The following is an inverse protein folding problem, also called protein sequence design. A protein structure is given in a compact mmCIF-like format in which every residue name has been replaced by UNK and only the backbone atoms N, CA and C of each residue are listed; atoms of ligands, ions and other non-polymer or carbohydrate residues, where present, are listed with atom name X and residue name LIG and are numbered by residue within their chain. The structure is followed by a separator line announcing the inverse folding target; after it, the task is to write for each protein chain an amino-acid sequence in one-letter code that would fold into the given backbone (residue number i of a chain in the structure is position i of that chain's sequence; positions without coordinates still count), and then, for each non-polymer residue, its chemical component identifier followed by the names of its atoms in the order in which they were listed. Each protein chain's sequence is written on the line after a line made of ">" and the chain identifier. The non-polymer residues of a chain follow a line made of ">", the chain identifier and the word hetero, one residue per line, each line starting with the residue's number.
data_IF_358706637492
#
_entry.id   IF_358706637492
#
_cell.length_a   1.000
_cell.length_b   1.000
_cell.length_c   1.000
_cell.angle_alpha   90.00
_cell.angle_beta   90.00
_cell.angle_gamma   90.00
#
_symmetry.space_group_name_H-M   'P 1'
#
loop_
_entity.id
_entity.type
_entity.pdbx_description
1 polymer ?
2 non-polymer ?
3 non-polymer ?
4 non-polymer ?
5 water ?
#
# COMPACT_ATOMS: atom_id res chain seq x y z
N UNK A 6 -4.65 31.35 10.44
CA UNK A 6 -4.98 32.58 11.18
C UNK A 6 -6.47 32.64 11.49
N UNK A 7 -6.79 32.92 12.76
CA UNK A 7 -8.18 33.20 13.12
C UNK A 7 -8.20 34.37 14.11
N UNK A 8 -9.21 34.41 14.98
CA UNK A 8 -9.36 35.54 15.89
C UNK A 8 -9.23 35.15 17.37
N UNK A 12 -12.80 23.71 20.08
CA UNK A 12 -12.71 24.29 18.75
C UNK A 12 -12.34 23.27 17.67
N UNK A 13 -12.75 22.01 17.83
CA UNK A 13 -12.39 20.98 16.87
C UNK A 13 -12.92 21.29 15.48
N UNK A 14 -14.19 21.66 15.39
CA UNK A 14 -14.79 21.97 14.08
C UNK A 14 -14.06 23.13 13.41
N UNK A 15 -13.79 24.19 14.19
CA UNK A 15 -13.06 25.34 13.68
C UNK A 15 -11.71 24.90 13.12
N UNK A 16 -10.99 24.08 13.86
CA UNK A 16 -9.68 23.63 13.40
C UNK A 16 -9.81 22.77 12.16
N UNK A 17 -10.76 21.81 12.16
CA UNK A 17 -10.91 20.90 11.03
C UNK A 17 -11.11 21.65 9.73
N UNK A 18 -11.83 22.77 9.78
CA UNK A 18 -12.12 23.53 8.57
C UNK A 18 -10.89 24.22 7.99
N UNK A 19 -9.83 24.36 8.79
CA UNK A 19 -8.60 25.01 8.35
C UNK A 19 -7.53 24.04 7.88
N UNK A 20 -7.67 22.75 8.11
CA UNK A 20 -6.63 21.80 7.74
C UNK A 20 -6.59 21.69 6.22
N UNK A 21 -5.39 21.71 5.65
CA UNK A 21 -5.24 21.61 4.20
C UNK A 21 -4.62 20.29 3.80
N UNK A 22 -4.86 19.92 2.53
CA UNK A 22 -4.27 18.70 1.99
C UNK A 22 -2.75 18.80 2.01
N UNK A 23 -2.20 20.00 1.76
CA UNK A 23 -0.74 20.10 1.75
C UNK A 23 -0.16 19.88 3.14
N UNK A 24 -0.87 20.29 4.19
CA UNK A 24 -0.43 20.00 5.54
C UNK A 24 -0.53 18.51 5.86
N UNK A 25 -1.62 17.87 5.41
CA UNK A 25 -1.73 16.43 5.56
C UNK A 25 -0.58 15.71 4.87
N UNK A 26 -0.20 16.19 3.69
CA UNK A 26 0.86 15.55 2.91
C UNK A 26 2.22 15.71 3.59
N UNK A 27 2.46 16.85 4.24
CA UNK A 27 3.78 17.20 4.73
C UNK A 27 3.97 16.98 6.23
N UNK A 28 2.94 17.20 7.05
CA UNK A 28 3.05 17.03 8.50
C UNK A 28 1.86 16.22 9.03
N UNK A 29 1.70 14.97 8.59
CA UNK A 29 0.52 14.22 9.02
C UNK A 29 0.51 13.83 10.49
N UNK A 30 1.68 13.58 11.10
CA UNK A 30 1.67 13.03 12.46
C UNK A 30 1.01 13.95 13.48
N UNK A 31 1.36 15.24 13.59
CA UNK A 31 0.66 16.08 14.58
C UNK A 31 -0.82 16.26 14.26
N UNK A 32 -1.20 16.23 12.99
CA UNK A 32 -2.61 16.30 12.64
C UNK A 32 -3.34 15.06 13.15
N UNK A 33 -2.81 13.88 12.86
CA UNK A 33 -3.47 12.65 13.30
C UNK A 33 -3.42 12.49 14.82
N UNK A 34 -2.40 13.06 15.46
CA UNK A 34 -2.38 13.05 16.93
C UNK A 34 -3.60 13.78 17.48
N UNK A 35 -3.93 14.94 16.91
CA UNK A 35 -5.10 15.67 17.38
C UNK A 35 -6.39 14.95 16.99
N UNK A 36 -6.43 14.40 15.77
CA UNK A 36 -7.63 13.68 15.32
C UNK A 36 -7.94 12.50 16.23
N UNK A 37 -6.93 11.68 16.56
CA UNK A 37 -7.20 10.52 17.41
C UNK A 37 -7.80 10.96 18.74
N UNK A 38 -7.37 12.10 19.25
CA UNK A 38 -7.81 12.61 20.54
C UNK A 38 -9.19 13.26 20.47
N UNK A 39 -9.47 14.02 19.41
CA UNK A 39 -10.66 14.88 19.39
C UNK A 39 -11.75 14.44 18.40
N UNK A 40 -11.41 13.64 17.39
CA UNK A 40 -12.40 13.26 16.39
C UNK A 40 -11.96 12.00 15.65
N UNK A 41 -12.08 10.84 16.28
CA UNK A 41 -11.60 9.58 15.66
C UNK A 41 -12.15 9.33 14.27
N UNK A 42 -13.32 9.87 13.94
CA UNK A 42 -13.84 9.87 12.59
C UNK A 42 -14.17 11.32 12.29
N UNK A 43 -13.43 11.95 11.37
CA UNK A 43 -13.52 13.38 11.19
C UNK A 43 -13.73 13.72 9.73
N UNK A 44 -14.63 14.67 9.49
CA UNK A 44 -14.85 15.25 8.16
C UNK A 44 -13.85 16.39 7.99
N UNK A 45 -13.02 16.30 6.95
CA UNK A 45 -12.04 17.32 6.63
C UNK A 45 -12.51 18.03 5.38
N UNK A 46 -13.06 19.24 5.49
CA UNK A 46 -13.60 19.92 4.30
C UNK A 46 -12.64 19.98 3.12
N UNK A 47 -11.36 20.28 3.36
CA UNK A 47 -10.43 20.40 2.25
C UNK A 47 -10.26 19.07 1.51
N UNK A 48 -10.47 17.95 2.19
CA UNK A 48 -10.37 16.63 1.57
C UNK A 48 -11.71 16.13 1.04
N UNK A 49 -12.79 16.87 1.29
CA UNK A 49 -14.17 16.47 0.99
C UNK A 49 -14.37 14.98 1.28
N UNK A 50 -13.97 14.59 2.48
CA UNK A 50 -14.06 13.19 2.88
C UNK A 50 -13.94 13.06 4.38
N UNK A 51 -14.36 11.90 4.88
CA UNK A 51 -14.11 11.47 6.25
C UNK A 51 -12.76 10.78 6.33
N UNK A 52 -12.13 10.87 7.50
CA UNK A 52 -10.90 10.13 7.79
C UNK A 52 -11.07 9.47 9.15
N UNK A 53 -10.81 8.16 9.21
CA UNK A 53 -10.78 7.40 10.45
C UNK A 53 -9.33 7.28 10.92
N UNK A 54 -9.06 7.69 12.17
CA UNK A 54 -7.70 7.84 12.65
C UNK A 54 -7.31 6.89 13.77
N UNK A 55 -8.27 6.34 14.52
CA UNK A 55 -7.92 5.44 15.61
C UNK A 55 -7.97 3.99 15.16
N UNK A 56 -7.30 3.14 15.95
CA UNK A 56 -7.36 1.70 15.72
C UNK A 56 -8.81 1.21 15.79
N UNK A 57 -9.54 1.63 16.82
CA UNK A 57 -10.91 1.17 16.97
C UNK A 57 -11.80 1.62 15.80
N UNK A 58 -11.67 2.87 15.37
CA UNK A 58 -12.53 3.34 14.29
C UNK A 58 -12.14 2.69 12.96
N UNK A 59 -10.84 2.56 12.69
CA UNK A 59 -10.39 1.92 11.45
C UNK A 59 -10.84 0.47 11.39
N UNK A 60 -10.65 -0.29 12.47
CA UNK A 60 -11.00 -1.71 12.42
C UNK A 60 -12.50 -1.90 12.34
N UNK A 61 -13.27 -1.08 13.06
CA UNK A 61 -14.73 -1.18 13.03
C UNK A 61 -15.28 -0.92 11.64
N UNK A 62 -14.80 0.13 10.98
CA UNK A 62 -15.31 0.48 9.65
C UNK A 62 -14.84 -0.53 8.61
N UNK A 63 -13.56 -0.90 8.66
CA UNK A 63 -13.00 -1.79 7.64
C UNK A 63 -13.67 -3.17 7.68
N UNK A 64 -13.95 -3.68 8.88
CA UNK A 64 -14.48 -5.03 9.03
C UNK A 64 -15.98 -5.12 8.79
N UNK A 65 -16.69 -3.99 8.81
CA UNK A 65 -18.16 -4.01 8.75
C UNK A 65 -18.60 -4.26 7.32
N UNK A 66 -18.91 -5.52 7.00
CA UNK A 66 -19.38 -5.88 5.66
C UNK A 66 -20.88 -5.64 5.46
N UNK A 67 -21.60 -5.26 6.52
CA UNK A 67 -23.04 -5.02 6.41
C UNK A 67 -23.37 -3.59 6.06
N UNK A 68 -22.66 -2.62 6.63
CA UNK A 68 -23.05 -1.23 6.54
C UNK A 68 -22.09 -0.37 5.73
N UNK A 69 -20.93 -0.90 5.36
CA UNK A 69 -19.99 -0.23 4.48
C UNK A 69 -19.67 -1.16 3.31
N UNK A 70 -19.27 -0.56 2.20
CA UNK A 70 -18.70 -1.32 1.09
C UNK A 70 -17.28 -0.84 0.81
N UNK A 71 -16.51 -1.70 0.15
CA UNK A 71 -15.18 -1.33 -0.31
C UNK A 71 -15.17 -0.04 -1.09
N UNK A 72 -14.10 0.74 -0.96
CA UNK A 72 -14.09 2.07 -1.53
C UNK A 72 -13.99 2.06 -3.04
N UNK A 73 -14.54 3.11 -3.66
CA UNK A 73 -14.35 3.37 -5.07
C UNK A 73 -14.48 4.88 -5.28
N UNK A 74 -14.33 5.32 -6.53
CA UNK A 74 -14.37 6.74 -6.84
C UNK A 74 -14.53 6.88 -8.35
N UNK A 75 -14.89 8.06 -8.85
CA UNK A 75 -14.90 8.26 -10.31
C UNK A 75 -13.59 7.87 -10.97
N UNK A 76 -12.44 8.28 -10.44
CA UNK A 76 -11.18 7.91 -11.07
C UNK A 76 -10.96 6.40 -11.03
N UNK A 77 -11.38 5.74 -9.96
CA UNK A 77 -11.15 4.30 -9.88
C UNK A 77 -12.01 3.56 -10.88
N UNK A 78 -13.26 4.00 -11.05
CA UNK A 78 -14.11 3.44 -12.08
C UNK A 78 -13.54 3.72 -13.47
N UNK A 79 -13.02 4.93 -13.69
CA UNK A 79 -12.48 5.29 -15.00
C UNK A 79 -11.21 4.51 -15.33
N UNK A 80 -10.31 4.36 -14.36
CA UNK A 80 -8.99 3.78 -14.60
C UNK A 80 -8.99 2.27 -14.45
N UNK A 81 -9.57 1.76 -13.35
CA UNK A 81 -9.54 0.32 -13.11
C UNK A 81 -10.65 -0.40 -13.85
N UNK A 82 -11.81 0.24 -14.01
CA UNK A 82 -12.98 -0.42 -14.55
C UNK A 82 -13.93 -0.85 -13.44
N UNK A 83 -15.14 -1.19 -13.84
CA UNK A 83 -16.15 -1.53 -12.86
C UNK A 83 -15.92 -2.94 -12.33
N UNK A 84 -16.38 -3.16 -11.09
CA UNK A 84 -16.17 -4.41 -10.36
C UNK A 84 -14.69 -4.69 -10.09
N UNK A 85 -13.88 -3.65 -9.93
CA UNK A 85 -12.55 -3.87 -9.39
C UNK A 85 -12.67 -4.39 -7.95
N UNK A 86 -11.70 -5.20 -7.54
CA UNK A 86 -11.83 -5.96 -6.32
C UNK A 86 -11.90 -5.05 -5.09
N UNK A 87 -11.27 -3.88 -5.15
CA UNK A 87 -11.27 -2.97 -4.00
C UNK A 87 -12.70 -2.58 -3.62
N UNK A 88 -13.53 -2.26 -4.60
CA UNK A 88 -14.89 -1.86 -4.34
C UNK A 88 -15.90 -2.97 -4.37
N UNK A 89 -15.47 -4.20 -4.67
CA UNK A 89 -16.37 -5.32 -4.83
C UNK A 89 -16.83 -5.86 -3.49
N UNK A 90 -18.04 -6.42 -3.47
CA UNK A 90 -18.61 -7.02 -2.27
C UNK A 90 -19.33 -8.29 -2.66
N UNK A 91 -19.74 -9.05 -1.64
CA UNK A 91 -20.63 -10.19 -1.87
C UNK A 91 -19.97 -11.26 -2.73
N UNK A 92 -20.79 -11.89 -3.58
CA UNK A 92 -20.28 -12.99 -4.40
C UNK A 92 -19.25 -12.52 -5.41
N UNK A 93 -19.39 -11.29 -5.91
CA UNK A 93 -18.38 -10.75 -6.82
C UNK A 93 -17.02 -10.71 -6.14
N UNK A 94 -16.97 -10.19 -4.91
CA UNK A 94 -15.70 -10.12 -4.18
C UNK A 94 -15.16 -11.50 -3.85
N UNK A 95 -16.02 -12.40 -3.36
CA UNK A 95 -15.57 -13.75 -3.09
C UNK A 95 -14.97 -14.39 -4.33
N UNK A 96 -15.61 -14.20 -5.49
CA UNK A 96 -15.10 -14.79 -6.72
C UNK A 96 -13.77 -14.17 -7.12
N UNK A 97 -13.65 -12.85 -7.00
CA UNK A 97 -12.39 -12.20 -7.38
C UNK A 97 -11.26 -12.62 -6.44
N UNK A 98 -11.56 -12.77 -5.15
CA UNK A 98 -10.55 -13.27 -4.23
C UNK A 98 -10.19 -14.72 -4.57
N UNK A 99 -11.17 -15.52 -5.02
CA UNK A 99 -10.87 -16.88 -5.43
C UNK A 99 -9.92 -16.90 -6.62
N UNK A 100 -9.93 -15.83 -7.43
CA UNK A 100 -9.06 -15.77 -8.61
C UNK A 100 -7.66 -15.30 -8.25
N UNK A 101 -7.54 -14.19 -7.51
CA UNK A 101 -6.22 -13.59 -7.34
C UNK A 101 -5.44 -14.18 -6.15
N UNK A 102 -6.12 -14.71 -5.13
CA UNK A 102 -5.42 -15.14 -3.91
C UNK A 102 -4.52 -16.38 -4.05
N UNK A 103 -4.91 -17.42 -4.81
CA UNK A 103 -4.16 -18.71 -4.73
C UNK A 103 -2.65 -18.57 -5.00
N UNK A 104 -2.22 -17.87 -6.05
CA UNK A 104 -0.76 -17.79 -6.27
C UNK A 104 -0.03 -16.99 -5.21
N UNK A 105 -0.75 -16.28 -4.33
CA UNK A 105 -0.16 -15.48 -3.28
C UNK A 105 -0.19 -16.18 -1.93
N UNK A 106 -0.66 -17.43 -1.87
CA UNK A 106 -0.62 -18.19 -0.63
C UNK A 106 0.75 -18.84 -0.45
N UNK A 107 1.21 -18.98 0.80
CA UNK A 107 2.58 -19.48 1.02
C UNK A 107 2.87 -20.85 0.40
N UNK A 108 1.91 -21.78 0.45
CA UNK A 108 2.15 -23.08 -0.17
C UNK A 108 2.35 -22.95 -1.68
N UNK A 109 1.70 -21.96 -2.30
CA UNK A 109 1.85 -21.78 -3.74
C UNK A 109 3.15 -21.07 -4.09
N UNK A 110 3.50 -19.99 -3.38
CA UNK A 110 4.67 -19.23 -3.80
C UNK A 110 5.97 -19.73 -3.18
N UNK A 111 5.90 -20.70 -2.26
CA UNK A 111 7.10 -21.19 -1.57
C UNK A 111 8.26 -21.51 -2.50
N UNK A 112 8.11 -22.28 -3.59
CA UNK A 112 9.29 -22.59 -4.42
C UNK A 112 9.91 -21.37 -5.05
N UNK A 113 9.12 -20.34 -5.38
CA UNK A 113 9.65 -19.14 -6.02
C UNK A 113 10.63 -18.37 -5.15
N UNK A 114 10.57 -18.55 -3.82
CA UNK A 114 11.40 -17.75 -2.94
C UNK A 114 12.88 -17.99 -3.20
N UNK A 115 13.29 -19.26 -3.27
CA UNK A 115 14.68 -19.57 -3.54
C UNK A 115 14.95 -19.77 -5.03
N UNK A 116 13.94 -20.10 -5.83
CA UNK A 116 14.17 -20.31 -7.25
C UNK A 116 14.19 -19.01 -8.04
N UNK A 117 13.41 -18.01 -7.61
CA UNK A 117 13.30 -16.75 -8.35
C UNK A 117 13.66 -15.55 -7.51
N UNK A 118 13.10 -15.42 -6.30
CA UNK A 118 13.20 -14.17 -5.56
C UNK A 118 14.66 -13.89 -5.19
N UNK A 119 15.31 -14.82 -4.50
CA UNK A 119 16.68 -14.57 -4.10
C UNK A 119 17.62 -14.36 -5.29
N UNK A 120 17.55 -15.14 -6.38
CA UNK A 120 18.37 -14.79 -7.55
C UNK A 120 18.10 -13.40 -8.10
N UNK A 121 16.84 -12.96 -8.12
CA UNK A 121 16.53 -11.59 -8.53
C UNK A 121 17.18 -10.57 -7.60
N UNK A 122 17.05 -10.80 -6.29
CA UNK A 122 17.66 -9.89 -5.32
C UNK A 122 19.16 -9.80 -5.56
N UNK A 123 19.81 -10.94 -5.76
CA UNK A 123 21.26 -10.94 -5.93
C UNK A 123 21.69 -10.28 -7.23
N UNK A 124 20.82 -10.26 -8.25
CA UNK A 124 21.15 -9.51 -9.46
C UNK A 124 21.29 -8.02 -9.16
N UNK A 125 20.32 -7.45 -8.45
CA UNK A 125 20.42 -6.03 -8.14
C UNK A 125 21.42 -5.76 -7.04
N UNK A 126 21.65 -6.72 -6.14
CA UNK A 126 22.70 -6.58 -5.15
C UNK A 126 24.06 -6.38 -5.82
N UNK A 127 24.36 -7.21 -6.83
CA UNK A 127 25.62 -7.06 -7.56
C UNK A 127 25.68 -5.73 -8.28
N UNK A 128 24.55 -5.30 -8.86
CA UNK A 128 24.50 -4.00 -9.54
C UNK A 128 24.94 -2.88 -8.59
N UNK A 129 24.38 -2.84 -7.37
CA UNK A 129 24.77 -1.74 -6.50
C UNK A 129 26.18 -1.96 -5.94
N UNK A 130 26.63 -3.21 -5.83
CA UNK A 130 27.99 -3.45 -5.33
C UNK A 130 29.02 -2.80 -6.24
N UNK A 131 28.83 -2.89 -7.55
CA UNK A 131 29.74 -2.21 -8.48
C UNK A 131 29.67 -0.70 -8.39
N UNK A 132 28.52 -0.16 -8.00
CA UNK A 132 28.41 1.28 -7.81
C UNK A 132 29.26 1.79 -6.66
N UNK A 133 29.42 0.98 -5.61
CA UNK A 133 30.16 1.41 -4.43
C UNK A 133 29.35 2.20 -3.42
N UNK A 134 28.15 2.61 -3.76
CA UNK A 134 27.17 3.29 -2.91
C UNK A 134 25.86 3.22 -3.68
N UNK A 135 24.78 3.77 -3.10
CA UNK A 135 23.50 3.59 -3.79
C UNK A 135 22.43 4.53 -3.26
N UNK A 136 21.44 4.76 -4.12
CA UNK A 136 20.13 5.26 -3.71
C UNK A 136 19.23 4.03 -3.69
N UNK A 137 18.99 3.49 -2.48
CA UNK A 137 18.47 2.12 -2.36
C UNK A 137 17.10 1.95 -2.99
N UNK A 138 16.27 2.99 -3.00
CA UNK A 138 14.91 2.82 -3.48
C UNK A 138 14.88 2.56 -4.98
N UNK A 139 15.47 3.47 -5.75
CA UNK A 139 15.48 3.28 -7.21
C UNK A 139 16.47 2.20 -7.63
N UNK A 140 17.58 2.04 -6.90
CA UNK A 140 18.65 1.15 -7.33
C UNK A 140 18.43 -0.31 -6.93
N UNK A 141 17.59 -0.57 -5.93
CA UNK A 141 17.59 -1.90 -5.32
C UNK A 141 16.18 -2.34 -4.93
N UNK A 142 15.54 -1.62 -4.02
CA UNK A 142 14.22 -2.05 -3.53
C UNK A 142 13.18 -2.03 -4.65
N UNK A 143 13.08 -0.93 -5.39
CA UNK A 143 12.07 -0.86 -6.45
C UNK A 143 12.27 -1.91 -7.54
N UNK A 144 13.48 -2.10 -8.10
CA UNK A 144 13.61 -3.15 -9.13
C UNK A 144 13.29 -4.54 -8.60
N UNK A 145 13.71 -4.84 -7.39
CA UNK A 145 13.35 -6.12 -6.76
C UNK A 145 11.84 -6.24 -6.63
N UNK A 146 11.18 -5.20 -6.13
CA UNK A 146 9.74 -5.30 -5.90
C UNK A 146 8.98 -5.52 -7.21
N UNK A 147 9.27 -4.70 -8.22
CA UNK A 147 8.59 -4.81 -9.52
C UNK A 147 8.77 -6.21 -10.09
N UNK A 148 9.99 -6.71 -10.10
CA UNK A 148 10.26 -8.00 -10.75
C UNK A 148 9.62 -9.14 -9.98
N UNK A 149 9.70 -9.12 -8.65
CA UNK A 149 9.17 -10.23 -7.87
C UNK A 149 7.64 -10.23 -7.84
N UNK A 150 7.01 -9.05 -7.83
CA UNK A 150 5.56 -9.04 -7.91
C UNK A 150 5.08 -9.40 -9.31
N UNK A 151 5.73 -8.84 -10.33
CA UNK A 151 5.42 -9.23 -11.69
C UNK A 151 5.49 -10.73 -11.90
N UNK A 152 6.53 -11.37 -11.34
CA UNK A 152 6.67 -12.82 -11.50
C UNK A 152 5.56 -13.58 -10.80
N UNK A 153 5.23 -13.23 -9.56
CA UNK A 153 4.34 -14.09 -8.80
C UNK A 153 2.92 -14.03 -9.38
N UNK A 154 2.56 -12.94 -10.04
CA UNK A 154 1.19 -12.80 -10.56
C UNK A 154 1.08 -13.35 -11.97
N UNK A 155 2.17 -13.97 -12.47
CA UNK A 155 2.15 -14.61 -13.76
C UNK A 155 2.64 -13.78 -14.93
N UNK A 156 3.26 -12.63 -14.67
CA UNK A 156 3.81 -11.80 -15.74
C UNK A 156 5.32 -11.94 -15.85
N UNK A 157 5.82 -13.17 -15.69
CA UNK A 157 7.25 -13.42 -15.79
C UNK A 157 7.81 -12.97 -17.13
N UNK A 158 7.00 -12.98 -18.19
CA UNK A 158 7.47 -12.66 -19.52
C UNK A 158 7.33 -11.18 -19.88
N UNK A 159 6.82 -10.37 -18.96
CA UNK A 159 6.76 -8.92 -19.15
C UNK A 159 7.97 -8.30 -18.47
N UNK A 160 8.74 -7.50 -19.21
CA UNK A 160 9.96 -6.95 -18.60
C UNK A 160 9.61 -5.84 -17.61
N UNK A 161 10.57 -5.56 -16.72
CA UNK A 161 10.31 -4.60 -15.65
C UNK A 161 10.06 -3.20 -16.17
N UNK A 162 10.69 -2.83 -17.29
CA UNK A 162 10.44 -1.52 -17.88
C UNK A 162 8.96 -1.35 -18.22
N UNK A 163 8.32 -2.41 -18.71
CA UNK A 163 6.91 -2.32 -19.09
C UNK A 163 6.00 -2.34 -17.86
N UNK A 164 6.30 -3.21 -16.90
CA UNK A 164 5.53 -3.22 -15.66
C UNK A 164 5.57 -1.86 -14.98
N UNK A 165 6.73 -1.21 -15.04
CA UNK A 165 6.91 0.08 -14.39
C UNK A 165 6.14 1.18 -15.13
N UNK A 166 6.13 1.12 -16.46
CA UNK A 166 5.35 2.10 -17.22
C UNK A 166 3.85 1.93 -16.97
N UNK A 167 3.38 0.68 -16.88
CA UNK A 167 1.97 0.45 -16.57
C UNK A 167 1.62 1.02 -15.20
N UNK A 168 2.45 0.75 -14.20
CA UNK A 168 2.23 1.28 -12.86
C UNK A 168 2.06 2.79 -12.89
N UNK A 169 2.99 3.48 -13.55
CA UNK A 169 2.95 4.94 -13.58
C UNK A 169 1.77 5.47 -14.37
N UNK A 170 1.36 4.77 -15.43
CA UNK A 170 0.19 5.20 -16.19
C UNK A 170 -1.08 5.05 -15.39
N UNK A 171 -1.23 3.93 -14.66
CA UNK A 171 -2.39 3.75 -13.80
C UNK A 171 -2.40 4.76 -12.67
N UNK A 172 -1.25 5.01 -12.05
CA UNK A 172 -1.18 5.98 -10.96
C UNK A 172 -1.53 7.38 -11.45
N UNK A 173 -0.97 7.78 -12.60
CA UNK A 173 -1.29 9.09 -13.15
C UNK A 173 -2.80 9.22 -13.39
N UNK A 174 -3.44 8.13 -13.81
CA UNK A 174 -4.88 8.15 -14.01
C UNK A 174 -5.65 8.33 -12.72
N UNK A 175 -5.25 7.63 -11.66
CA UNK A 175 -5.94 7.77 -10.38
C UNK A 175 -5.77 9.18 -9.85
N UNK A 176 -4.61 9.78 -10.06
CA UNK A 176 -4.33 11.16 -9.65
C UNK A 176 -5.05 12.20 -10.50
N UNK A 177 -5.77 11.81 -11.55
CA UNK A 177 -6.31 12.77 -12.51
C UNK A 177 -7.71 13.21 -12.08
N UNK A 178 -7.75 14.01 -11.02
CA UNK A 178 -9.00 14.25 -10.30
C UNK A 178 -9.73 15.53 -10.72
N UNK A 179 -9.10 16.39 -11.53
CA UNK A 179 -9.70 17.69 -11.85
C UNK A 179 -11.10 17.53 -12.42
N UNK A 180 -12.04 18.29 -11.85
CA UNK A 180 -13.46 18.14 -12.13
C UNK A 180 -14.11 19.52 -12.21
N UNK A 181 -15.29 19.58 -12.81
CA UNK A 181 -16.05 20.81 -12.81
C UNK A 181 -17.24 20.67 -11.87
N UNK A 182 -18.04 21.75 -11.79
CA UNK A 182 -19.15 21.79 -10.87
C UNK A 182 -20.16 20.67 -11.09
N UNK A 183 -20.22 20.11 -12.30
CA UNK A 183 -21.13 19.02 -12.62
C UNK A 183 -20.53 17.65 -12.31
N UNK A 184 -19.31 17.59 -11.79
CA UNK A 184 -18.67 16.33 -11.51
C UNK A 184 -18.07 15.65 -12.72
N UNK A 185 -17.82 16.39 -13.80
CA UNK A 185 -17.22 15.86 -15.01
C UNK A 185 -15.72 16.14 -15.01
N UNK A 186 -14.94 15.14 -15.43
CA UNK A 186 -13.50 15.33 -15.56
C UNK A 186 -13.20 16.40 -16.59
N UNK A 187 -12.25 17.27 -16.27
CA UNK A 187 -11.88 18.34 -17.18
C UNK A 187 -10.57 18.09 -17.90
N UNK A 188 -9.85 17.03 -17.55
CA UNK A 188 -8.61 16.66 -18.24
C UNK A 188 -8.68 15.19 -18.67
N UNK A 189 -9.54 14.87 -19.64
CA UNK A 189 -9.67 13.47 -20.08
C UNK A 189 -8.39 12.93 -20.70
N UNK A 190 -7.50 13.80 -21.20
CA UNK A 190 -6.23 13.34 -21.70
C UNK A 190 -5.34 12.70 -20.66
N UNK A 191 -5.54 13.05 -19.38
CA UNK A 191 -4.76 12.45 -18.31
C UNK A 191 -5.08 10.99 -18.04
N UNK A 192 -6.15 10.46 -18.64
CA UNK A 192 -6.48 9.05 -18.54
C UNK A 192 -5.91 8.20 -19.67
N UNK A 193 -5.43 8.83 -20.74
CA UNK A 193 -5.02 8.07 -21.92
C UNK A 193 -3.87 7.10 -21.65
N UNK A 194 -2.81 7.45 -20.91
CA UNK A 194 -1.80 6.43 -20.59
C UNK A 194 -2.37 5.24 -19.86
N UNK A 195 -3.33 5.45 -18.95
CA UNK A 195 -3.95 4.32 -18.27
C UNK A 195 -4.78 3.47 -19.23
N UNK A 196 -5.51 4.13 -20.14
CA UNK A 196 -6.25 3.39 -21.16
C UNK A 196 -5.31 2.54 -22.00
N UNK A 197 -4.17 3.11 -22.42
CA UNK A 197 -3.21 2.36 -23.24
C UNK A 197 -2.58 1.23 -22.44
N UNK A 198 -2.25 1.48 -21.17
CA UNK A 198 -1.72 0.41 -20.32
C UNK A 198 -2.70 -0.76 -20.25
N UNK A 199 -3.98 -0.46 -20.04
CA UNK A 199 -4.98 -1.51 -19.97
C UNK A 199 -5.07 -2.32 -21.26
N UNK A 200 -4.98 -1.64 -22.40
CA UNK A 200 -4.99 -2.34 -23.68
C UNK A 200 -3.80 -3.29 -23.79
N UNK A 201 -2.62 -2.85 -23.35
CA UNK A 201 -1.42 -3.68 -23.46
C UNK A 201 -1.45 -4.85 -22.50
N UNK A 202 -2.01 -4.67 -21.30
CA UNK A 202 -2.18 -5.81 -20.39
C UNK A 202 -3.07 -6.86 -21.04
N UNK A 203 -4.18 -6.41 -21.64
CA UNK A 203 -5.06 -7.31 -22.38
C UNK A 203 -4.32 -8.00 -23.53
N UNK A 204 -3.54 -7.22 -24.30
CA UNK A 204 -2.76 -7.80 -25.38
C UNK A 204 -1.86 -8.93 -24.89
N UNK A 205 -1.29 -8.76 -23.69
CA UNK A 205 -0.35 -9.76 -23.17
C UNK A 205 -1.09 -11.02 -22.74
N UNK A 206 -2.26 -10.87 -22.12
CA UNK A 206 -2.91 -12.02 -21.50
C UNK A 206 -3.92 -12.73 -22.40
N UNK A 207 -4.42 -12.05 -23.43
CA UNK A 207 -5.46 -12.65 -24.27
C UNK A 207 -5.07 -14.01 -24.85
N UNK A 208 -3.83 -14.23 -25.34
CA UNK A 208 -3.46 -15.59 -25.75
C UNK A 208 -3.39 -16.55 -24.56
N UNK A 221 -0.19 -19.47 -12.56
CA UNK A 221 -1.01 -18.45 -11.94
C UNK A 221 -2.21 -18.11 -12.81
N UNK A 222 -1.96 -18.00 -14.12
CA UNK A 222 -3.01 -17.60 -15.04
C UNK A 222 -4.12 -18.65 -15.11
N UNK A 223 -3.76 -19.92 -15.29
CA UNK A 223 -4.78 -20.97 -15.34
C UNK A 223 -5.61 -20.97 -14.06
N UNK A 224 -4.98 -20.68 -12.92
CA UNK A 224 -5.73 -20.53 -11.68
C UNK A 224 -6.72 -19.37 -11.76
N UNK A 225 -6.30 -18.26 -12.40
CA UNK A 225 -7.17 -17.09 -12.50
C UNK A 225 -8.48 -17.44 -13.20
N UNK A 226 -8.42 -18.26 -14.25
CA UNK A 226 -9.61 -18.57 -15.02
C UNK A 226 -10.48 -19.63 -14.35
N UNK A 227 -9.87 -20.56 -13.61
CA UNK A 227 -10.54 -21.79 -13.21
C UNK A 227 -10.77 -21.96 -11.72
N UNK A 228 -9.90 -21.45 -10.86
CA UNK A 228 -9.99 -21.74 -9.43
C UNK A 228 -11.30 -21.23 -8.84
N UNK A 229 -12.02 -22.12 -8.15
CA UNK A 229 -13.28 -21.75 -7.54
C UNK A 229 -14.41 -21.56 -8.52
N UNK A 230 -14.25 -22.03 -9.75
CA UNK A 230 -15.26 -21.89 -10.79
C UNK A 230 -15.66 -23.28 -11.29
N UNK A 231 -16.91 -23.44 -11.75
CA UNK A 231 -17.28 -24.69 -12.42
C UNK A 231 -16.35 -24.97 -13.58
N UNK A 232 -15.99 -26.25 -13.76
CA UNK A 232 -15.10 -26.64 -14.84
C UNK A 232 -15.63 -26.21 -16.20
N UNK A 233 -16.94 -25.99 -16.31
CA UNK A 233 -17.55 -25.50 -17.53
C UNK A 233 -17.83 -24.01 -17.56
N UNK A 234 -17.56 -23.28 -16.47
CA UNK A 234 -17.76 -21.84 -16.40
C UNK A 234 -16.50 -21.18 -15.85
N UNK A 235 -15.48 -21.00 -16.66
CA UNK A 235 -14.29 -20.26 -16.23
C UNK A 235 -14.53 -18.76 -16.33
N UNK A 236 -13.61 -18.01 -15.72
CA UNK A 236 -13.70 -16.56 -15.77
C UNK A 236 -13.23 -16.05 -17.13
N UNK A 237 -13.60 -14.81 -17.45
CA UNK A 237 -13.12 -14.16 -18.67
C UNK A 237 -12.17 -13.02 -18.31
N UNK A 238 -11.41 -12.60 -19.32
CA UNK A 238 -10.39 -11.58 -19.10
C UNK A 238 -10.99 -10.24 -18.70
N UNK A 239 -12.15 -9.89 -19.25
CA UNK A 239 -12.75 -8.61 -18.88
C UNK A 239 -13.26 -8.62 -17.44
N UNK A 240 -13.64 -9.79 -16.92
CA UNK A 240 -14.01 -9.88 -15.51
C UNK A 240 -12.81 -9.68 -14.60
N UNK A 241 -11.62 -10.02 -15.09
CA UNK A 241 -10.43 -10.04 -14.25
C UNK A 241 -9.57 -8.78 -14.39
N UNK A 242 -9.63 -8.13 -15.55
CA UNK A 242 -8.71 -7.03 -15.83
C UNK A 242 -8.76 -5.91 -14.79
N UNK A 243 -9.93 -5.47 -14.29
CA UNK A 243 -9.90 -4.44 -13.24
C UNK A 243 -9.08 -4.85 -12.03
N UNK A 244 -9.20 -6.10 -11.59
CA UNK A 244 -8.50 -6.55 -10.40
C UNK A 244 -7.02 -6.81 -10.67
N UNK A 245 -6.67 -7.15 -11.91
CA UNK A 245 -5.25 -7.25 -12.26
C UNK A 245 -4.61 -5.87 -12.27
N UNK A 246 -5.34 -4.85 -12.72
CA UNK A 246 -4.83 -3.50 -12.69
C UNK A 246 -4.69 -2.99 -11.26
N UNK A 247 -5.59 -3.42 -10.37
CA UNK A 247 -5.44 -3.12 -8.95
C UNK A 247 -4.08 -3.59 -8.45
N UNK A 248 -3.67 -4.79 -8.86
CA UNK A 248 -2.41 -5.34 -8.38
C UNK A 248 -1.23 -4.59 -8.97
N UNK A 249 -1.27 -4.30 -10.27
CA UNK A 249 -0.18 -3.55 -10.89
C UNK A 249 -0.07 -2.16 -10.27
N UNK A 250 -1.22 -1.57 -9.92
CA UNK A 250 -1.20 -0.24 -9.33
C UNK A 250 -0.78 -0.28 -7.86
N UNK A 251 -1.27 -1.26 -7.10
CA UNK A 251 -1.14 -1.21 -5.66
C UNK A 251 -0.28 -2.29 -5.04
N UNK A 252 0.12 -3.29 -5.82
CA UNK A 252 0.95 -4.35 -5.27
C UNK A 252 2.38 -4.26 -5.74
N UNK A 253 2.56 -3.79 -6.98
CA UNK A 253 3.86 -3.88 -7.65
C UNK A 253 4.97 -3.25 -6.83
N UNK A 254 4.72 -2.10 -6.20
CA UNK A 254 5.76 -1.33 -5.55
C UNK A 254 5.80 -1.50 -4.04
N UNK A 255 4.80 -2.14 -3.44
CA UNK A 255 4.73 -2.01 -1.98
C UNK A 255 5.72 -2.90 -1.23
N UNK A 256 6.08 -4.10 -1.71
CA UNK A 256 7.19 -4.80 -1.04
C UNK A 256 8.45 -3.96 -0.96
N UNK A 257 8.78 -3.23 -2.03
CA UNK A 257 9.92 -2.34 -1.96
C UNK A 257 9.72 -1.22 -0.95
N UNK A 258 8.50 -0.69 -0.86
CA UNK A 258 8.21 0.34 0.14
C UNK A 258 8.34 -0.20 1.56
N UNK A 259 7.96 -1.45 1.79
CA UNK A 259 8.16 -2.04 3.12
C UNK A 259 9.65 -2.10 3.45
N UNK A 260 10.47 -2.52 2.49
CA UNK A 260 11.91 -2.53 2.70
C UNK A 260 12.40 -1.14 3.11
N UNK A 261 11.92 -0.10 2.42
CA UNK A 261 12.42 1.24 2.67
C UNK A 261 12.00 1.75 4.04
N UNK A 262 10.73 1.55 4.40
CA UNK A 262 10.26 1.95 5.72
C UNK A 262 11.01 1.21 6.82
N UNK A 263 11.29 -0.08 6.60
CA UNK A 263 12.00 -0.87 7.59
C UNK A 263 13.45 -0.44 7.69
N UNK A 264 14.12 -0.26 6.54
CA UNK A 264 15.50 0.23 6.58
C UNK A 264 15.59 1.56 7.29
N UNK A 265 14.72 2.51 6.92
CA UNK A 265 14.77 3.83 7.53
C UNK A 265 14.52 3.75 9.03
N UNK A 266 13.50 3.00 9.44
CA UNK A 266 13.22 2.87 10.86
C UNK A 266 14.39 2.32 11.65
N UNK A 267 15.04 1.28 11.11
CA UNK A 267 16.21 0.71 11.78
C UNK A 267 17.33 1.72 11.94
N UNK A 268 17.55 2.57 10.94
CA UNK A 268 18.62 3.56 11.07
C UNK A 268 18.36 4.51 12.25
N UNK A 269 17.09 4.72 12.62
CA UNK A 269 16.83 5.58 13.77
C UNK A 269 17.19 4.91 15.09
N UNK A 270 17.45 3.60 15.10
CA UNK A 270 17.86 2.87 16.30
C UNK A 270 19.14 2.14 15.96
N UNK A 271 20.28 2.84 15.99
CA UNK A 271 21.54 2.22 15.52
C UNK A 271 21.85 0.89 16.16
N UNK A 272 21.59 0.77 17.47
CA UNK A 272 21.89 -0.45 18.19
C UNK A 272 21.01 -1.61 17.73
N UNK A 273 19.80 -1.30 17.27
CA UNK A 273 18.92 -2.33 16.74
C UNK A 273 19.30 -2.70 15.31
N UNK A 274 19.69 -1.71 14.50
CA UNK A 274 20.21 -2.01 13.18
C UNK A 274 21.43 -2.92 13.28
N UNK A 275 22.35 -2.59 14.18
CA UNK A 275 23.54 -3.41 14.40
C UNK A 275 23.15 -4.85 14.70
N UNK A 276 22.21 -5.04 15.64
CA UNK A 276 21.77 -6.38 15.99
C UNK A 276 21.21 -7.13 14.78
N UNK A 277 20.41 -6.44 13.96
CA UNK A 277 19.83 -7.08 12.79
C UNK A 277 20.91 -7.51 11.81
N UNK A 278 21.94 -6.67 11.61
CA UNK A 278 23.01 -7.02 10.67
C UNK A 278 23.85 -8.19 11.15
N UNK A 279 23.82 -8.50 12.44
CA UNK A 279 24.53 -9.66 12.96
C UNK A 279 23.61 -10.83 13.27
N UNK A 280 22.31 -10.72 12.96
CA UNK A 280 21.36 -11.80 13.23
C UNK A 280 20.15 -11.62 12.30
N UNK A 281 20.20 -12.28 11.13
CA UNK A 281 19.15 -12.13 10.13
C UNK A 281 17.81 -12.72 10.59
N UNK A 282 17.78 -13.54 11.64
CA UNK A 282 16.51 -14.07 12.09
C UNK A 282 15.64 -13.00 12.76
N UNK A 283 16.19 -11.83 13.06
CA UNK A 283 15.42 -10.70 13.56
C UNK A 283 14.68 -9.94 12.47
N UNK A 284 14.91 -10.27 11.19
CA UNK A 284 14.36 -9.48 10.11
C UNK A 284 12.83 -9.54 10.04
N UNK A 285 12.18 -10.71 10.19
CA UNK A 285 10.70 -10.71 10.19
C UNK A 285 10.08 -9.77 11.21
N UNK A 286 10.65 -9.66 12.41
CA UNK A 286 10.12 -8.74 13.41
C UNK A 286 10.39 -7.29 13.04
N UNK A 287 11.60 -7.00 12.53
CA UNK A 287 11.91 -5.64 12.10
C UNK A 287 10.98 -5.20 10.98
N UNK A 288 10.67 -6.11 10.05
CA UNK A 288 9.81 -5.79 8.92
C UNK A 288 8.39 -5.51 9.36
N UNK A 289 7.88 -6.28 10.32
CA UNK A 289 6.56 -6.01 10.89
C UNK A 289 6.53 -4.65 11.58
N UNK A 290 7.57 -4.33 12.35
CA UNK A 290 7.63 -3.03 13.01
C UNK A 290 7.81 -1.90 12.01
N UNK A 291 8.53 -2.15 10.91
CA UNK A 291 8.61 -1.16 9.86
C UNK A 291 7.24 -0.78 9.30
N UNK A 292 6.42 -1.79 8.99
CA UNK A 292 5.07 -1.54 8.50
C UNK A 292 4.25 -0.74 9.50
N UNK A 293 4.36 -1.07 10.79
CA UNK A 293 3.59 -0.33 11.78
C UNK A 293 4.10 1.09 11.92
N UNK A 294 5.43 1.28 11.90
CA UNK A 294 6.02 2.57 12.20
C UNK A 294 5.76 3.59 11.09
N UNK A 295 5.79 3.15 9.81
CA UNK A 295 5.50 4.03 8.64
C UNK A 295 4.71 3.21 7.63
N UNK A 296 3.41 3.08 7.85
CA UNK A 296 2.62 2.22 6.97
C UNK A 296 2.61 2.76 5.55
N UNK A 297 3.11 2.02 4.55
CA UNK A 297 3.17 2.56 3.18
C UNK A 297 1.81 3.00 2.66
N UNK A 298 0.79 2.18 2.86
CA UNK A 298 -0.59 2.55 2.49
C UNK A 298 -1.17 3.20 3.73
N UNK A 299 -0.89 4.50 3.88
CA UNK A 299 -1.08 5.17 5.16
C UNK A 299 -2.54 5.52 5.40
N UNK A 300 -3.21 6.12 4.40
CA UNK A 300 -4.64 6.42 4.49
C UNK A 300 -5.39 6.15 3.20
N UNK A 301 -4.76 5.51 2.21
CA UNK A 301 -5.37 5.36 0.88
C UNK A 301 -6.48 4.32 0.84
N UNK A 302 -6.56 3.42 1.81
CA UNK A 302 -7.70 2.50 1.87
C UNK A 302 -8.96 3.26 2.27
N UNK A 303 -10.10 2.83 1.75
CA UNK A 303 -11.34 3.54 2.06
C UNK A 303 -12.52 2.58 2.00
N UNK A 304 -13.63 3.06 2.56
CA UNK A 304 -14.94 2.42 2.50
C UNK A 304 -15.98 3.50 2.23
N UNK A 305 -17.15 3.09 1.72
CA UNK A 305 -18.29 3.98 1.56
C UNK A 305 -19.46 3.48 2.38
N UNK A 306 -20.17 4.34 3.10
CA UNK A 306 -21.36 3.88 3.83
C UNK A 306 -22.44 3.42 2.87
N UNK A 307 -23.10 2.32 3.23
CA UNK A 307 -24.28 1.87 2.50
C UNK A 307 -25.57 2.48 3.05
N UNK A 308 -25.51 3.05 4.25
CA UNK A 308 -26.64 3.70 4.88
C UNK A 308 -26.06 4.68 5.89
N UNK A 309 -26.94 5.45 6.52
CA UNK A 309 -26.48 6.43 7.50
C UNK A 309 -25.84 5.72 8.69
N UNK A 310 -24.65 6.19 9.09
CA UNK A 310 -23.87 5.61 10.18
C UNK A 310 -23.40 6.74 11.08
N UNK A 311 -23.61 6.60 12.39
CA UNK A 311 -23.12 7.57 13.36
C UNK A 311 -22.13 6.91 14.30
N UNK A 312 -20.90 7.42 14.31
CA UNK A 312 -19.87 6.99 15.26
C UNK A 312 -19.46 8.21 16.06
N UNK A 313 -19.75 8.20 17.36
CA UNK A 313 -19.54 9.38 18.17
C UNK A 313 -20.37 10.53 17.64
N UNK A 314 -19.73 11.63 17.28
CA UNK A 314 -20.41 12.77 16.70
C UNK A 314 -20.37 12.79 15.18
N UNK A 315 -19.80 11.76 14.55
CA UNK A 315 -19.66 11.73 13.10
C UNK A 315 -20.84 10.97 12.50
N UNK A 316 -21.65 11.65 11.71
CA UNK A 316 -22.74 11.00 10.97
C UNK A 316 -22.33 10.95 9.50
N UNK A 317 -21.86 9.78 9.06
CA UNK A 317 -21.55 9.60 7.65
C UNK A 317 -22.76 9.08 6.88
N UNK A 318 -22.78 9.43 5.61
CA UNK A 318 -23.96 9.25 4.79
C UNK A 318 -23.57 8.49 3.52
N UNK A 319 -24.51 7.77 2.90
CA UNK A 319 -24.15 6.90 1.77
C UNK A 319 -23.46 7.70 0.67
N UNK A 320 -22.41 7.10 0.12
CA UNK A 320 -21.66 7.71 -0.97
C UNK A 320 -20.51 8.59 -0.55
N UNK A 321 -20.39 8.95 0.73
CA UNK A 321 -19.26 9.76 1.16
C UNK A 321 -18.04 8.88 1.32
N UNK A 322 -16.88 9.44 1.01
CA UNK A 322 -15.63 8.71 1.15
C UNK A 322 -15.21 8.69 2.61
N UNK A 323 -14.81 7.52 3.10
CA UNK A 323 -14.26 7.36 4.43
C UNK A 323 -12.88 6.75 4.27
N UNK A 324 -11.83 7.58 4.38
CA UNK A 324 -10.47 7.09 4.34
C UNK A 324 -10.13 6.39 5.65
N UNK A 325 -9.49 5.23 5.54
CA UNK A 325 -9.01 4.47 6.69
C UNK A 325 -7.53 4.77 6.88
N UNK A 326 -7.21 5.61 7.87
CA UNK A 326 -5.80 5.94 8.12
C UNK A 326 -5.18 4.84 8.98
N UNK A 327 -4.96 3.69 8.35
CA UNK A 327 -4.24 2.60 8.99
C UNK A 327 -2.89 3.05 9.54
N UNK A 328 -2.25 4.04 8.89
CA UNK A 328 -0.99 4.54 9.40
C UNK A 328 -1.15 5.25 10.72
N UNK A 329 -2.24 6.01 10.88
CA UNK A 329 -2.52 6.64 12.17
C UNK A 329 -2.98 5.61 13.19
N UNK A 330 -3.79 4.63 12.79
CA UNK A 330 -4.16 3.54 13.69
C UNK A 330 -2.93 2.83 14.23
N UNK A 331 -1.93 2.60 13.37
CA UNK A 331 -0.69 1.98 13.80
C UNK A 331 0.15 2.90 14.68
N UNK A 332 -0.21 4.18 14.76
CA UNK A 332 0.43 5.13 15.65
C UNK A 332 -0.50 5.57 16.78
N UNK A 333 -1.49 4.74 17.11
CA UNK A 333 -2.52 5.06 18.10
C UNK A 333 -1.98 4.82 19.50
N UNK A 334 -1.92 5.89 20.30
CA UNK A 334 -1.44 5.82 21.68
C UNK A 334 -2.27 4.87 22.54
N UNK A 335 -3.53 4.63 22.17
CA UNK A 335 -4.36 3.72 22.96
C UNK A 335 -3.95 2.26 22.79
N UNK A 336 -3.17 1.95 21.75
CA UNK A 336 -2.78 0.59 21.46
C UNK A 336 -1.28 0.37 21.67
N UNK A 337 -0.45 1.34 21.29
CA UNK A 337 1.00 1.23 21.33
C UNK A 337 1.61 2.29 22.24
N UNK A 338 2.65 1.89 22.98
CA UNK A 338 3.41 2.84 23.79
C UNK A 338 4.43 3.55 22.92
N UNK A 339 4.52 4.88 23.04
CA UNK A 339 5.36 5.74 22.21
C UNK A 339 5.35 5.26 20.76
N UNK A 340 4.18 5.28 20.10
CA UNK A 340 4.08 4.70 18.74
C UNK A 340 4.87 5.44 17.68
N UNK A 341 5.35 6.64 17.95
CA UNK A 341 6.17 7.36 16.99
C UNK A 341 7.58 6.80 16.88
N UNK A 342 7.97 5.95 17.81
CA UNK A 342 9.31 5.39 17.87
C UNK A 342 9.32 4.05 17.16
N UNK A 343 10.35 3.82 16.33
CA UNK A 343 10.62 2.48 15.83
C UNK A 343 11.27 1.68 16.95
N UNK A 344 10.73 0.50 17.25
CA UNK A 344 11.28 -0.31 18.34
C UNK A 344 11.19 -1.79 17.97
N UNK A 345 12.35 -2.39 17.68
CA UNK A 345 12.41 -3.82 17.38
C UNK A 345 11.95 -4.67 18.56
N UNK A 346 12.08 -4.17 19.78
CA UNK A 346 11.73 -4.91 20.98
C UNK A 346 10.37 -4.51 21.54
N UNK A 347 9.56 -3.86 20.71
CA UNK A 347 8.22 -3.44 21.10
C UNK A 347 7.37 -4.63 21.52
N UNK A 348 6.52 -4.42 22.53
CA UNK A 348 5.55 -5.44 22.93
C UNK A 348 4.75 -5.91 21.74
N UNK A 349 4.64 -7.23 21.58
CA UNK A 349 4.03 -7.79 20.38
C UNK A 349 2.57 -7.38 20.26
N UNK A 350 2.18 -6.98 19.06
CA UNK A 350 0.80 -6.63 18.78
C UNK A 350 0.60 -6.56 17.27
N UNK A 351 -0.55 -6.99 16.75
CA UNK A 351 -0.80 -6.87 15.31
C UNK A 351 -0.83 -5.41 14.88
N UNK A 352 -0.84 -5.21 13.56
CA UNK A 352 -0.94 -3.89 12.96
C UNK A 352 -1.96 -3.94 11.82
N UNK A 353 -2.37 -2.76 11.35
CA UNK A 353 -3.35 -2.64 10.28
C UNK A 353 -2.74 -2.25 8.94
N UNK A 354 -1.41 -2.40 8.78
CA UNK A 354 -0.80 -1.95 7.53
C UNK A 354 -1.22 -2.77 6.33
N UNK A 355 -1.75 -3.97 6.54
CA UNK A 355 -2.35 -4.78 5.49
C UNK A 355 -3.87 -4.70 5.50
N UNK A 356 -4.45 -3.83 6.33
CA UNK A 356 -5.89 -3.83 6.51
C UNK A 356 -6.34 -5.00 7.37
N UNK A 357 -7.61 -5.36 7.20
CA UNK A 357 -8.26 -6.33 8.08
C UNK A 357 -9.59 -6.74 7.46
N UNK A 358 -10.10 -7.88 7.91
CA UNK A 358 -11.41 -8.33 7.45
C UNK A 358 -11.36 -8.89 6.02
N UNK A 359 -12.51 -8.81 5.35
CA UNK A 359 -12.64 -9.48 4.05
C UNK A 359 -11.76 -8.86 2.97
N UNK A 360 -11.37 -7.59 3.10
CA UNK A 360 -10.54 -6.92 2.11
C UNK A 360 -9.06 -6.93 2.46
N UNK A 361 -8.68 -7.67 3.49
CA UNK A 361 -7.27 -7.77 3.89
C UNK A 361 -6.38 -8.06 2.69
N UNK A 362 -5.27 -7.33 2.61
CA UNK A 362 -4.34 -7.39 1.48
C UNK A 362 -4.09 -8.82 1.01
N UNK A 363 -4.40 -9.08 -0.27
CA UNK A 363 -4.11 -10.39 -0.85
C UNK A 363 -2.61 -10.70 -0.88
N UNK A 364 -1.77 -9.68 -0.86
CA UNK A 364 -0.34 -9.92 -0.86
C UNK A 364 0.30 -9.97 0.52
N UNK A 365 -0.50 -10.04 1.58
CA UNK A 365 0.02 -9.87 2.93
C UNK A 365 0.97 -11.00 3.34
N UNK A 366 0.89 -12.18 2.71
CA UNK A 366 1.84 -13.23 3.04
C UNK A 366 3.08 -13.21 2.15
N UNK A 367 2.93 -12.83 0.88
CA UNK A 367 4.05 -12.79 -0.05
C UNK A 367 4.95 -11.57 0.16
N UNK A 368 4.36 -10.39 0.38
CA UNK A 368 5.18 -9.18 0.46
C UNK A 368 6.26 -9.26 1.53
N UNK A 369 6.00 -9.73 2.76
CA UNK A 369 7.09 -9.80 3.76
C UNK A 369 8.17 -10.80 3.42
N UNK A 370 7.90 -11.77 2.55
CA UNK A 370 8.94 -12.73 2.18
C UNK A 370 9.88 -12.14 1.15
N UNK A 371 9.33 -11.39 0.18
CA UNK A 371 10.17 -10.63 -0.73
C UNK A 371 11.05 -9.65 0.05
N UNK A 372 10.43 -8.92 0.99
CA UNK A 372 11.18 -7.93 1.76
C UNK A 372 12.24 -8.60 2.63
N UNK A 373 11.92 -9.74 3.23
CA UNK A 373 12.92 -10.46 4.04
C UNK A 373 14.14 -10.80 3.21
N UNK A 374 13.94 -11.38 2.04
CA UNK A 374 15.08 -11.83 1.23
C UNK A 374 15.86 -10.63 0.72
N UNK A 375 15.18 -9.55 0.36
CA UNK A 375 15.87 -8.34 -0.07
C UNK A 375 16.78 -7.79 1.02
N UNK A 376 16.29 -7.74 2.26
CA UNK A 376 17.11 -7.22 3.35
C UNK A 376 18.16 -8.24 3.81
N UNK A 377 17.83 -9.53 3.77
CA UNK A 377 18.83 -10.55 4.08
C UNK A 377 20.09 -10.37 3.22
N UNK A 378 19.90 -10.31 1.90
CA UNK A 378 21.04 -10.18 1.01
C UNK A 378 21.75 -8.84 1.20
N UNK A 379 20.99 -7.76 1.40
CA UNK A 379 21.58 -6.44 1.60
C UNK A 379 22.49 -6.43 2.83
N UNK A 380 21.99 -6.91 3.96
CA UNK A 380 22.79 -6.84 5.19
C UNK A 380 23.88 -7.90 5.25
N UNK A 381 23.76 -9.00 4.50
CA UNK A 381 24.85 -9.97 4.44
C UNK A 381 26.04 -9.40 3.67
N UNK A 382 25.76 -8.74 2.54
CA UNK A 382 26.83 -8.19 1.72
C UNK A 382 27.35 -6.87 2.27
N UNK A 383 26.48 -6.06 2.88
CA UNK A 383 26.83 -4.72 3.35
C UNK A 383 26.38 -4.52 4.79
N UNK A 384 26.90 -5.32 5.73
CA UNK A 384 26.46 -5.17 7.13
C UNK A 384 26.79 -3.81 7.72
N UNK A 385 27.74 -3.08 7.15
CA UNK A 385 28.11 -1.75 7.63
C UNK A 385 27.28 -0.64 6.96
N UNK A 386 26.21 -1.00 6.25
CA UNK A 386 25.45 -0.02 5.50
C UNK A 386 24.82 1.03 6.43
N UNK A 387 24.74 2.26 5.93
CA UNK A 387 24.25 3.39 6.72
C UNK A 387 23.79 4.47 5.76
N UNK A 388 22.93 5.37 6.25
CA UNK A 388 22.57 6.52 5.44
C UNK A 388 23.79 7.40 5.18
N UNK A 389 23.86 7.95 3.99
CA UNK A 389 24.89 8.88 3.56
C UNK A 389 24.60 10.24 4.20
N UNK A 390 25.43 10.73 5.12
CA UNK A 390 25.11 11.98 5.82
C UNK A 390 25.29 13.23 4.97
N UNK A 391 25.77 13.11 3.74
CA UNK A 391 25.76 14.22 2.80
C UNK A 391 24.40 14.40 2.13
N UNK A 392 23.43 13.53 2.43
CA UNK A 392 22.10 13.59 1.84
C UNK A 392 21.06 13.61 2.94
N UNK A 393 19.91 14.21 2.64
CA UNK A 393 18.76 14.14 3.52
C UNK A 393 17.77 13.10 3.01
N UNK A 394 16.89 12.65 3.89
CA UNK A 394 15.87 11.67 3.53
C UNK A 394 14.51 12.38 3.52
N UNK A 395 13.98 12.79 2.37
CA UNK A 395 12.64 13.39 2.36
C UNK A 395 11.56 12.33 2.55
N UNK A 396 10.59 12.64 3.41
CA UNK A 396 9.46 11.78 3.70
C UNK A 396 8.19 12.57 3.43
N UNK A 397 7.23 11.95 2.73
CA UNK A 397 6.09 12.70 2.22
C UNK A 397 4.88 11.80 2.10
N UNK A 398 3.69 12.40 2.29
CA UNK A 398 2.44 11.75 1.97
C UNK A 398 1.55 11.42 3.16
N UNK A 399 0.23 11.46 2.96
CA UNK A 399 -0.71 10.93 3.93
C UNK A 399 -1.60 9.83 3.38
N UNK A 400 -1.86 9.82 2.06
CA UNK A 400 -2.55 8.68 1.48
C UNK A 400 -1.58 7.51 1.33
N UNK A 401 -0.54 7.70 0.51
CA UNK A 401 0.61 6.82 0.50
C UNK A 401 1.79 7.61 1.08
N UNK A 402 2.50 7.01 2.04
CA UNK A 402 3.56 7.70 2.76
C UNK A 402 4.84 6.89 2.75
N UNK A 403 5.96 7.58 2.54
CA UNK A 403 7.25 6.93 2.63
C UNK A 403 8.39 7.87 2.33
N UNK A 404 9.62 7.39 2.51
CA UNK A 404 10.79 8.16 2.07
C UNK A 404 10.80 8.24 0.55
N UNK A 405 11.32 9.36 0.03
CA UNK A 405 11.43 9.52 -1.40
C UNK A 405 12.75 9.02 -1.96
N UNK A 406 13.79 8.94 -1.14
CA UNK A 406 15.04 8.32 -1.52
C UNK A 406 15.77 7.92 -0.25
N UNK A 407 16.75 7.04 -0.41
CA UNK A 407 17.56 6.54 0.71
C UNK A 407 19.00 6.40 0.19
N UNK A 408 19.74 7.50 0.22
CA UNK A 408 21.16 7.45 -0.15
C UNK A 408 21.94 6.79 0.98
N UNK A 409 22.77 5.81 0.63
CA UNK A 409 23.46 4.98 1.61
C UNK A 409 24.92 4.83 1.23
N UNK A 410 25.73 4.45 2.22
CA UNK A 410 27.14 4.15 2.05
C UNK A 410 27.44 2.84 2.75
N UNK A 411 28.58 2.24 2.40
CA UNK A 411 29.07 1.09 3.13
C UNK A 411 30.58 1.04 3.02
N UNK A 412 31.21 0.32 3.94
CA UNK A 412 32.66 0.22 3.98
C UNK A 412 33.20 -0.41 2.70
X LIG B 1 -5.21 -4.42 -0.52
X LIG B 1 -1.28 -2.84 1.84
X LIG B 1 1.45 -5.58 -1.11
X LIG B 1 -2.47 -7.07 -3.55
X LIG B 1 -4.41 -3.76 0.38
X LIG B 1 -4.85 -2.87 1.43
X LIG B 1 -3.76 -2.43 2.08
X LIG B 1 -2.59 -3.03 1.46
X LIG B 1 -3.72 -1.46 3.28
X LIG B 1 -6.33 -2.49 1.73
X LIG B 1 -6.88 -3.39 2.83
X LIG B 1 -8.25 -2.89 3.25
X LIG B 1 -9.00 -2.34 2.41
X LIG B 1 -8.61 -3.06 4.43
X LIG B 1 -0.21 -3.48 1.27
X LIG B 1 1.14 -3.45 1.76
X LIG B 1 1.90 -4.19 0.93
X LIG B 1 1.03 -4.75 -0.08
X LIG B 1 1.60 -2.65 3.01
X LIG B 1 3.41 -4.54 1.00
X LIG B 1 4.11 -4.59 2.14
X LIG B 1 0.65 -6.23 -2.03
X LIG B 1 1.09 -7.17 -3.06
X LIG B 1 -0.01 -7.56 -3.75
X LIG B 1 -1.16 -6.92 -3.15
X LIG B 1 2.58 -7.57 -3.29
X LIG B 1 -0.14 -8.56 -4.92
X LIG B 1 0.81 -9.44 -5.28
X LIG B 1 -3.57 -6.50 -2.93
X LIG B 1 -4.96 -6.68 -3.30
X LIG B 1 -5.72 -5.95 -2.46
X LIG B 1 -4.83 -5.27 -1.54
X LIG B 1 -5.47 -7.58 -4.45
X LIG B 1 -7.26 -5.84 -2.48
X LIG B 1 -7.91 -6.87 -1.55
X LIG B 1 -9.41 -6.65 -1.47
X LIG B 1 -9.88 -5.49 -1.60
X LIG B 1 -10.14 -7.66 -1.28
X LIG B 1 -3.02 -3.84 0.44
X LIG B 1 -0.25 -4.29 0.15
X LIG B 1 -0.72 -6.12 -2.11
X LIG B 1 -3.53 -5.64 -1.86
X LIG B 1 -1.88 -5.06 -0.81
X LIG C 1 -20.18 16.45 6.92
X LIG C 1 -20.91 16.33 8.11
X LIG C 1 -21.19 16.36 5.76
X LIG C 1 -21.82 15.13 5.72
X LIG C 1 -20.34 16.63 4.51
X LIG C 1 -21.23 16.85 3.45
X LIG D 1 -16.28 23.68 0.17
X LIG D 1 -16.93 23.50 -1.06
X LIG D 1 -16.36 22.33 0.96
X LIG D 1 -15.89 22.48 2.26
X LIG D 1 -15.48 21.34 0.17
X LIG D 1 -15.43 20.14 0.91
X LIG E 1 -5.06 1.03 -1.36
X LIG E 1 -5.53 0.49 -0.17
X LIG E 1 -3.92 0.10 -1.85
X LIG E 1 -3.30 0.61 -2.99
X LIG E 1 -4.60 -1.29 -2.06
X LIG E 1 -4.25 -1.74 -3.34
X LIG F 1 4.26 -4.78 17.40
X LIG F 1 4.53 -6.19 17.30
X LIG F 1 4.74 -4.14 16.08
X LIG F 1 6.04 -4.50 15.74
X LIG F 1 3.70 -4.55 15.00
X LIG F 1 2.49 -3.98 15.35
X LIG G 1 -10.05 3.19 -2.49
X LIG G 1 -10.27 1.95 -2.63
X LIG G 1 -9.48 3.79 -1.54
X LIG G 1 -10.57 4.12 -3.61
X LIG H 1 -0.84 4.24 -5.95
X LIG H 1 -0.75 2.92 -5.49
X LIG H 1 0.59 4.80 -6.15
X LIG H 1 0.58 6.16 -6.43
X LIG H 1 1.37 4.47 -4.86
X LIG H 1 2.69 4.18 -5.23
#
# INVERSE_FOLDING_TARGET
>A
GAMTTKHTTAGDTQEWLATVTVEQLENDPYPIFERLRREAPVAWIPAAHAWVASTWEACRTIADDATNFRGGTSPMHERVLGTDHILGAEGETHQDLRAAVDPPLKPRAFRPLLEEQVRPTVRRYLEAIRGQGKAELMADYFEPISVRCVGDVIGLTDVDSDTLRRWFHALARGIANTAMDAEGRFTNPGGFAPADEAGAEIREVLEPLVAKLSAEPDGSALSHYLHHGRPHGDPRTLEQLLPSLKVIILGGLQEPGHQCAATFLGLTTRPEQLKRVTEDATLLPRALTEGLRWMSPVFSASSRLPLREITMGEATMRPGQTVWLSYGSANRDEAVFDRPDVFDLDRATHPHLAFGTGRHLCSGSAYAPQVARIALEELFTAFPSIRLDPAHEVPVWGWLFRGPQRLDVLWD
>B hetero
1 HEM CHA CHB CHC CHD C1A C2A C3A C4A CMA CAA CBA CGA O1A O2A C1B C2B C3B C4B CMB CAB CBB C1C C2C C3C C4C CMC CAC CBC C1D C2D C3D C4D CMD CAD CBD CGD O1D O2D NA NB NC ND FE
>C hetero
1 GOL C1 O1 C2 O2 C3 O3
>D hetero
1 GOL C1 O1 C2 O2 C3 O3
>E hetero
1 GOL C1 O1 C2 O2 C3 O3
>F hetero
1 GOL C1 O1 C2 O2 C3 O3
>G hetero
1 ACT C O OXT CH3
>H hetero
1 GOL C1 O1 C2 O2 C3 O3
#
